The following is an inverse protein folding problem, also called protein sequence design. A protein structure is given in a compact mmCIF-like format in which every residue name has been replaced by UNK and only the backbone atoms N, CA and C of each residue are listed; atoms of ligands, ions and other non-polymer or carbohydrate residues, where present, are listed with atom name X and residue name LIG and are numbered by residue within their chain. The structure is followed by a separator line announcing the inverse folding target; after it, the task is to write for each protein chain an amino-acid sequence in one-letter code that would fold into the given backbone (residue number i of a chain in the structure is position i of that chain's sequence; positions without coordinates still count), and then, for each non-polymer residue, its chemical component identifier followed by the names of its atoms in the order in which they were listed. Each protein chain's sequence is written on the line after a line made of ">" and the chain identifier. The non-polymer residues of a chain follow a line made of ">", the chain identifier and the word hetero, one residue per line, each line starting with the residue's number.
data_IF_278594979876
#
_entry.id   IF_278594979876
#
_cell.length_a   1.000
_cell.length_b   1.000
_cell.length_c   1.000
_cell.angle_alpha   90.00
_cell.angle_beta   90.00
_cell.angle_gamma   90.00
#
_symmetry.space_group_name_H-M   'P 1'
#
loop_
_entity.id
_entity.type
_entity.pdbx_description
1 polymer ?
#
# COMPACT_ATOMS: atom_id res chain seq x y z
N UNK A 1 -2.23 -25.72 32.79
CA UNK A 1 -1.31 -25.25 31.41
C UNK A 1 -1.88 -23.93 31.19
N UNK A 2 -1.86 -22.64 31.67
CA UNK A 2 -2.14 -21.40 31.15
C UNK A 2 -1.28 -21.35 29.76
N UNK A 3 -2.47 -20.19 28.80
CA UNK A 3 -1.64 -19.82 27.27
C UNK A 3 -0.97 -18.84 28.00
N UNK A 4 0.20 -18.79 27.79
CA UNK A 4 1.23 -17.22 27.68
C UNK A 4 0.71 -16.45 26.47
N UNK A 5 0.17 -15.49 26.94
CA UNK A 5 -0.36 -14.05 26.48
C UNK A 5 1.16 -13.60 25.77
N UNK A 6 1.14 -13.52 24.24
CA UNK A 6 1.92 -13.29 23.47
C UNK A 6 2.31 -11.15 23.71
N UNK A 7 3.38 -11.03 23.79
CA UNK A 7 3.46 -8.98 24.30
C UNK A 7 3.58 -8.99 22.40
N UNK A 8 2.29 -7.60 21.73
CA UNK A 8 2.68 -7.07 20.77
C UNK A 8 3.62 -6.34 20.85
N UNK A 9 4.13 -6.30 20.06
CA UNK A 9 5.27 -5.15 20.29
C UNK A 9 4.57 -3.62 20.38
N UNK A 10 4.91 -3.16 21.63
CA UNK A 10 4.86 -1.40 21.63
C UNK A 10 5.28 -0.76 20.54
N UNK A 11 5.47 -0.79 18.90
CA UNK A 11 6.19 0.21 18.40
C UNK A 11 5.11 1.38 18.86
N UNK A 12 5.07 2.30 18.91
CA UNK A 12 4.69 3.66 18.11
C UNK A 12 3.59 3.28 16.85
N UNK A 13 2.90 3.01 17.32
CA UNK A 13 1.25 2.61 16.21
C UNK A 13 1.29 4.17 14.99
N UNK A 14 1.72 4.01 14.18
CA UNK A 14 1.54 5.29 13.13
C UNK A 14 0.31 5.63 13.26
N UNK A 15 -0.01 6.69 12.85
CA UNK A 15 -1.56 7.76 12.73
C UNK A 15 -2.45 6.99 12.37
N UNK A 16 -1.90 6.26 11.55
CA UNK A 16 -3.43 5.32 10.25
C UNK A 16 -2.37 4.01 9.80
N UNK A 17 -1.21 3.48 10.56
CA UNK A 17 -1.24 2.58 10.01
C UNK A 17 -2.02 1.32 10.49
N UNK A 18 -2.44 0.39 9.03
CA UNK A 18 -3.30 -0.28 9.35
C UNK A 18 -4.98 0.29 9.23
N UNK A 19 -5.16 1.52 8.65
CA UNK A 19 -6.57 2.15 9.09
C UNK A 19 -7.33 1.54 8.06
N UNK A 20 -8.67 1.43 7.93
CA UNK A 20 -9.46 1.65 6.74
C UNK A 20 -9.53 2.79 5.60
N UNK A 21 -8.98 2.75 4.67
CA UNK A 21 -8.96 4.37 3.74
C UNK A 21 -10.48 4.80 3.40
N UNK A 22 -11.51 3.96 3.77
CA UNK A 22 -12.64 4.57 3.49
C UNK A 22 -13.22 5.56 4.34
N UNK A 23 -12.44 5.38 5.47
CA UNK A 23 -12.30 6.41 6.77
C UNK A 23 -11.62 7.80 6.63
N UNK A 24 -11.00 8.07 5.47
CA UNK A 24 -10.17 8.85 5.15
C UNK A 24 -10.72 10.03 4.22
N UNK A 25 -10.57 11.24 4.36
CA UNK A 25 -11.07 12.44 4.11
C UNK A 25 -10.07 12.97 3.03
N UNK A 26 -10.63 13.44 2.10
CA UNK A 26 -10.13 13.85 0.76
C UNK A 26 -9.10 13.05 0.03
N UNK A 27 -9.38 12.29 -0.30
CA UNK A 27 -8.49 11.24 -0.86
C UNK A 27 -8.14 11.72 -2.47
N UNK A 28 -7.39 11.49 -2.55
CA UNK A 28 -6.76 11.67 -4.32
C UNK A 28 -5.41 10.83 -4.64
N UNK A 29 -5.38 10.99 -5.88
CA UNK A 29 -4.56 9.87 -6.75
C UNK A 29 -3.21 10.89 -6.83
N UNK A 30 -1.80 10.40 -5.96
CA UNK A 30 -0.61 11.02 -6.18
C UNK A 30 0.06 10.23 -7.38
N UNK A 31 -0.26 8.74 -7.46
CA UNK A 31 0.90 8.01 -8.52
C UNK A 31 -0.38 7.22 -9.71
N UNK A 32 0.46 6.51 -10.52
CA UNK A 32 -0.87 5.42 -10.73
C UNK A 32 -0.05 4.58 -12.02
N UNK A 33 0.31 3.52 -11.79
CA UNK A 33 0.78 2.75 -13.33
C UNK A 33 0.00 1.58 -13.82
N UNK A 34 0.10 1.10 -15.44
CA UNK A 34 -0.74 -0.18 -15.43
C UNK A 34 0.22 -0.89 -15.80
N UNK A 35 -0.36 -2.30 -15.70
CA UNK A 35 0.00 -3.10 -15.63
C UNK A 35 -0.12 -3.43 -17.46
N UNK A 36 1.01 -4.55 -18.03
CA UNK A 36 0.28 -4.89 -19.35
C UNK A 36 -1.00 -5.67 -19.59
N UNK A 37 -1.70 -6.06 -18.42
CA UNK A 37 -2.91 -6.80 -18.81
C UNK A 37 -4.10 -5.47 -18.88
N UNK A 38 -3.66 -4.51 -18.45
CA UNK A 38 -4.84 -3.35 -18.41
C UNK A 38 -4.81 -2.99 -17.06
N UNK A 39 -4.42 -3.76 -16.18
CA UNK A 39 -5.03 -3.48 -14.53
C UNK A 39 -4.19 -2.23 -13.98
N UNK A 40 -4.64 -1.20 -13.36
CA UNK A 40 -4.32 0.11 -12.79
C UNK A 40 -4.27 0.11 -11.85
N UNK A 41 -2.83 0.29 -11.40
CA UNK A 41 -2.36 0.55 -9.82
C UNK A 41 -2.81 1.97 -9.66
N UNK A 42 -2.81 2.35 -8.40
CA UNK A 42 -2.39 3.87 -7.85
C UNK A 42 -2.35 4.28 -6.30
N UNK A 43 -1.22 4.42 -6.13
CA UNK A 43 -1.16 5.42 -5.35
C UNK A 43 -1.95 6.41 -4.73
N UNK A 44 -2.77 5.90 -3.99
CA UNK A 44 -4.17 7.05 -3.15
C UNK A 44 -3.27 7.57 -2.40
N UNK A 45 -3.44 8.97 -1.62
CA UNK A 45 -2.94 9.56 -0.63
C UNK A 45 -4.37 10.72 0.15
N UNK A 46 -4.31 10.78 1.56
CA UNK A 46 -4.73 11.88 2.15
C UNK A 46 -4.03 12.96 2.97
N UNK A 47 -4.09 14.33 2.53
CA UNK A 47 -3.55 15.36 2.60
C UNK A 47 -4.07 15.67 4.17
N UNK A 48 -5.11 15.32 5.08
CA UNK A 48 -5.75 15.78 6.08
C UNK A 48 -5.41 15.03 6.73
N UNK A 49 -5.06 13.32 6.83
CA UNK A 49 -4.27 12.76 7.50
C UNK A 49 -2.78 12.00 7.63
N UNK A 50 -2.14 12.78 6.76
CA UNK A 50 -0.87 12.04 6.28
C UNK A 50 -0.66 11.09 5.98
N UNK A 51 -1.61 9.97 5.36
CA UNK A 51 -1.83 8.48 4.81
C UNK A 51 -2.15 8.09 3.22
N UNK A 52 -1.06 7.18 2.87
CA UNK A 52 -1.42 6.73 1.67
C UNK A 52 -1.81 5.50 1.43
N UNK A 53 -1.96 4.99 0.39
CA UNK A 53 -2.52 3.63 0.52
C UNK A 53 -1.99 3.24 -1.03
N UNK A 54 -2.38 1.98 -1.56
CA UNK A 54 -2.83 1.34 -2.67
C UNK A 54 -4.08 1.21 -3.38
N UNK A 55 -4.19 1.57 -4.68
CA UNK A 55 -5.84 0.63 -4.87
C UNK A 55 -5.67 0.67 -6.68
N UNK A 56 -6.29 -0.90 -6.37
CA UNK A 56 -6.27 -1.73 -7.86
C UNK A 56 -7.52 -0.96 -8.52
N UNK A 57 -7.35 -0.82 -9.88
CA UNK A 57 -8.95 -0.39 -10.57
C UNK A 57 -8.77 -1.77 -12.00
N UNK A 58 -9.90 -2.13 -12.63
CA UNK A 58 -10.04 -2.90 -13.46
C UNK A 58 -8.59 -4.40 -13.54
N UNK A 59 -8.79 -4.94 -12.25
CA UNK A 59 -8.27 -6.23 -11.83
C UNK A 59 -8.94 -7.50 -12.38
N UNK A 60 -7.84 -8.55 -12.71
CA UNK A 60 -8.36 -9.65 -12.92
C UNK A 60 -8.12 -10.74 -11.58
N UNK A 61 -8.90 -11.94 -11.37
CA UNK A 61 -8.82 -12.60 -10.29
C UNK A 61 -7.42 -13.01 -9.94
N UNK A 62 -6.66 -13.23 -9.08
CA UNK A 62 -5.69 -13.21 -8.52
C UNK A 62 -4.96 -12.13 -8.79
N UNK A 63 -5.08 -10.96 -9.44
CA UNK A 63 -3.92 -10.09 -9.68
C UNK A 63 -3.96 -9.35 -7.87
N UNK A 64 -2.96 -8.93 -7.53
CA UNK A 64 -1.68 -8.79 -6.02
C UNK A 64 -1.67 -7.47 -6.06
N UNK A 65 -1.90 -6.37 -4.97
CA UNK A 65 -1.84 -5.55 -4.79
C UNK A 65 -0.98 -5.42 -3.30
N UNK A 66 -0.20 -4.79 -3.44
CA UNK A 66 0.43 -4.34 -1.79
C UNK A 66 1.26 -2.35 -1.95
N UNK A 67 1.85 -2.07 -0.80
CA UNK A 67 2.88 -0.72 -0.88
C UNK A 67 3.83 -0.87 -0.50
N UNK A 68 4.82 -0.25 -0.93
CA UNK A 68 5.93 -0.29 -0.17
C UNK A 68 6.61 1.40 0.64
N UNK A 69 7.26 1.13 1.68
CA UNK A 69 7.12 2.27 2.40
C UNK A 69 8.70 2.35 2.69
N UNK A 70 9.74 3.72 2.08
CA UNK A 70 10.72 4.34 2.45
C UNK A 70 10.69 5.05 3.61
N UNK A 71 12.39 5.29 4.30
CA UNK A 71 12.31 6.52 4.62
C UNK A 71 12.66 7.76 4.20
N UNK A 72 13.16 7.88 2.99
CA UNK A 72 13.78 8.82 2.23
C UNK A 72 13.58 8.10 0.29
N UNK A 73 14.14 8.77 -0.01
CA UNK A 73 14.03 8.35 -2.30
C UNK A 73 15.39 7.86 -1.96
N UNK A 74 16.43 8.19 -1.25
CA UNK A 74 18.29 7.76 -1.23
C UNK A 74 17.51 6.27 -0.53
N UNK A 75 16.95 5.60 0.53
CA UNK A 75 16.90 4.66 0.91
C UNK A 75 16.24 3.71 0.32
N UNK A 76 14.86 4.57 -0.30
CA UNK A 76 13.99 3.62 -1.65
C UNK A 76 15.38 3.31 -3.00
N UNK A 77 15.87 4.34 -3.35
CA UNK A 77 16.83 3.63 -4.59
C UNK A 77 18.42 2.87 -4.19
N UNK A 78 18.16 2.83 -2.82
CA UNK A 78 19.31 1.86 -2.68
C UNK A 78 18.90 0.16 -1.40
N UNK A 79 17.58 0.01 -2.41
CA UNK A 79 17.40 -0.98 -1.73
C UNK A 79 16.64 -1.41 -0.40
N UNK A 80 16.42 -0.17 0.29
CA UNK A 80 15.88 -0.38 1.57
C UNK A 80 14.67 0.52 1.98
N UNK A 81 13.73 -0.59 2.09
CA UNK A 81 12.16 -0.10 2.37
C UNK A 81 11.30 -1.49 3.15
N UNK A 82 10.32 -0.76 3.82
CA UNK A 82 9.46 -2.13 4.49
C UNK A 82 8.84 -2.38 2.89
N UNK A 83 8.87 -3.79 3.09
CA UNK A 83 8.07 -4.38 1.50
C UNK A 83 6.77 -4.92 1.46
N UNK A 84 5.72 -4.83 1.15
CA UNK A 84 4.60 -5.29 0.85
C UNK A 84 3.48 -5.27 2.03
N UNK A 85 3.41 -4.13 2.44
CA UNK A 85 2.76 -3.54 3.49
C UNK A 85 1.32 -3.65 2.61
N UNK A 86 0.41 -4.27 3.56
CA UNK A 86 -1.24 -4.33 3.30
C UNK A 86 -1.51 -5.10 1.74
N UNK A 87 -0.65 -6.39 1.61
CA UNK A 87 -0.70 -6.86 0.89
C UNK A 87 -1.95 -8.10 0.94
N UNK A 88 -2.98 -7.71 -0.44
CA UNK A 88 -4.05 -8.15 -0.76
C UNK A 88 -3.78 -8.84 -2.43
N UNK A 89 -4.83 -9.84 -2.25
CA UNK A 89 -5.09 -10.41 -3.55
C UNK A 89 -6.83 -10.26 -3.68
N UNK A 90 -6.87 -10.19 -5.22
CA UNK A 90 -8.17 -9.76 -5.90
C UNK A 90 -9.02 -11.47 -5.95
N UNK A 91 -9.64 -11.31 -5.66
CA UNK A 91 -11.20 -12.34 -5.78
C UNK A 91 -12.24 -12.44 -7.21
N UNK A 92 -12.77 -12.21 -7.11
CA UNK A 92 -13.71 -12.02 -8.64
C UNK A 92 -14.05 -10.13 -8.17
N UNK A 93 -13.59 -9.58 -7.63
CA UNK A 93 -13.99 -8.37 -7.69
C UNK A 93 -12.58 -7.72 -9.09
N UNK A 94 -13.19 -6.34 -9.43
CA UNK A 94 -12.23 -5.90 -10.47
C UNK A 94 -12.12 -4.83 -9.37
N UNK A 95 -11.67 -4.55 -8.44
CA UNK A 95 -10.88 -3.73 -7.74
C UNK A 95 -10.66 -3.52 -6.33
N UNK A 96 -10.08 -2.86 -5.41
CA UNK A 96 -9.73 -2.93 -3.81
C UNK A 96 -8.63 -1.98 -3.52
N UNK A 97 -8.26 -1.68 -2.42
CA UNK A 97 -7.69 -1.13 -1.21
C UNK A 97 -7.00 -1.93 -0.49
N UNK A 98 -5.62 -1.63 -0.33
CA UNK A 98 -5.01 -1.90 1.23
C UNK A 98 -5.04 -1.08 2.16
N UNK A 99 -5.27 -1.27 3.71
CA UNK A 99 -4.96 -0.20 4.03
C UNK A 99 -3.96 1.00 4.19
N UNK A 100 -4.95 1.53 4.65
CA UNK A 100 -3.73 3.08 4.79
C UNK A 100 -2.30 2.87 5.88
N UNK A 101 -1.56 3.22 5.67
CA UNK A 101 -0.01 3.68 6.47
C UNK A 101 0.33 4.90 5.66
N UNK A 102 0.88 5.29 7.09
CA UNK A 102 1.36 6.33 7.76
C UNK A 102 3.00 6.57 7.11
N UNK A 103 2.89 7.83 6.06
CA UNK A 103 3.79 8.61 4.83
C UNK A 103 4.04 9.74 5.84
N UNK A 104 4.22 10.11 6.84
CA UNK A 104 4.31 11.65 7.33
C UNK A 104 6.07 11.60 7.51
N UNK A 105 6.93 12.20 6.59
CA UNK A 105 8.23 12.53 6.33
C UNK A 105 8.63 11.43 5.73
N UNK A 106 7.89 9.94 5.24
CA UNK A 106 8.55 9.07 4.78
C UNK A 106 8.10 8.86 3.01
N UNK A 107 8.64 8.57 2.29
CA UNK A 107 7.81 7.54 0.45
C UNK A 107 7.15 6.38 0.79
N UNK A 108 6.47 6.45 -0.40
CA UNK A 108 5.88 5.31 -0.55
C UNK A 108 5.47 5.30 -1.94
N UNK A 109 5.01 4.04 -2.56
CA UNK A 109 4.60 3.68 -3.91
C UNK A 109 3.96 2.03 -3.66
N UNK A 110 2.67 2.77 -4.64
CA UNK A 110 2.00 1.38 -5.04
C UNK A 110 2.44 0.46 -5.68
N UNK A 111 2.52 -0.98 -5.79
CA UNK A 111 3.13 -2.27 -6.63
C UNK A 111 1.61 -3.35 -6.54
N UNK A 112 2.18 -3.83 -7.56
CA UNK A 112 1.02 -5.08 -7.16
C UNK A 112 1.87 -6.33 -8.80
N UNK A 113 0.98 -7.50 -8.39
CA UNK A 113 1.14 -8.24 -9.38
C UNK A 113 0.17 -8.72 -10.03
N UNK A 114 0.39 -8.48 -11.80
CA UNK A 114 -0.80 -9.12 -12.77
C UNK A 114 -0.10 -10.31 -13.41
N UNK A 115 -0.25 -11.22 -14.12
CA UNK A 115 -0.33 -12.30 -14.86
C UNK A 115 1.55 -12.38 -14.75
N UNK A 116 2.04 -12.93 -13.21
CA UNK A 116 3.14 -13.32 -12.65
C UNK A 116 4.15 -11.40 -12.80
N UNK A 117 3.37 -10.24 -13.22
CA UNK A 117 4.56 -9.63 -13.50
C UNK A 117 4.49 -8.22 -12.33
N UNK A 118 5.59 -7.96 -12.06
CA UNK A 118 5.19 -6.85 -10.40
C UNK A 118 5.91 -5.40 -11.42
N UNK A 119 4.45 -4.68 -11.16
CA UNK A 119 4.69 -3.22 -11.55
C UNK A 119 4.23 -2.57 -10.50
N UNK A 120 5.27 -1.25 -10.52
CA UNK A 120 5.28 -0.67 -9.26
C UNK A 120 4.71 0.98 -9.82
N UNK A 121 4.06 1.94 -9.01
CA UNK A 121 4.19 3.74 -9.35
C UNK A 121 6.05 3.72 -8.76
N UNK A 122 5.76 5.02 -9.51
CA UNK A 122 7.17 6.00 -8.57
C UNK A 122 6.62 6.27 -7.02
N UNK A 123 7.86 6.53 -6.61
CA UNK A 123 8.03 6.85 -5.32
C UNK A 123 6.87 8.26 -4.93
N UNK A 124 6.49 8.59 -4.24
CA UNK A 124 5.93 9.73 -3.29
C UNK A 124 6.29 10.25 -2.58
#
# INVERSE_FOLDING_TARGET
>A
MAPQAQAVPTGTMRTCDGMDPSSLESPSTKRSVRAASGTLYELRYSSTAACAWGRIQYGHMYDELWVDRARSLTDANAGRWEPQLGWMMLGTDTWGYTPAYDDDGMVMRACGRSWGQVVCTGWY
#
